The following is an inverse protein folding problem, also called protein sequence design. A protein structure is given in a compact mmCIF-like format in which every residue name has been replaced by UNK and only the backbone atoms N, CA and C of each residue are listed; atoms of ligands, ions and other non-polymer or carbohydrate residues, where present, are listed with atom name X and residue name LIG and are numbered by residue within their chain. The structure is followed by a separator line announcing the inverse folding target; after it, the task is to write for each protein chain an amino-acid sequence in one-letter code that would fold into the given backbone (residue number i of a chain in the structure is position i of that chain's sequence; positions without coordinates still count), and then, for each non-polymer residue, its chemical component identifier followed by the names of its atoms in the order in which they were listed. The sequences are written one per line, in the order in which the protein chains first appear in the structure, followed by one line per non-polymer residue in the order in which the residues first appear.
data_IF_021334122869
#
_entry.id   IF_021334122869
#
_cell.length_a   1.000
_cell.length_b   1.000
_cell.length_c   1.000
_cell.angle_alpha   90.00
_cell.angle_beta   90.00
_cell.angle_gamma   90.00
#
_symmetry.space_group_name_H-M   'P 1'
#
loop_
_entity.id
_entity.type
_entity.pdbx_description
1 polymer ?
#
# COMPACT_ATOMS: atom_id res chain seq x y z
N UNK A 1 10.80 -1.44 -4.61
CA UNK A 1 10.26 -2.74 -3.27
C UNK A 1 10.00 -3.98 -4.34
N UNK A 2 8.88 -4.28 -5.24
CA UNK A 2 8.95 -5.40 -5.95
C UNK A 2 9.30 -5.78 -6.76
N UNK A 3 9.99 -5.01 -7.44
CA UNK A 3 11.64 -5.92 -8.17
C UNK A 3 12.43 -6.47 -7.14
N UNK A 4 12.84 -5.78 -6.11
CA UNK A 4 13.70 -6.47 -4.97
C UNK A 4 13.23 -7.79 -4.46
N UNK A 5 12.08 -7.86 -4.38
CA UNK A 5 11.45 -9.01 -3.88
C UNK A 5 11.89 -10.21 -5.45
N UNK A 6 11.55 -9.59 -6.45
CA UNK A 6 11.54 -9.79 -7.70
C UNK A 6 12.91 -10.99 -7.95
N UNK A 7 14.06 -9.98 -8.02
CA UNK A 7 15.23 -10.26 -8.11
C UNK A 7 15.83 -11.22 -7.05
N UNK A 8 15.53 -11.30 -5.58
CA UNK A 8 16.08 -11.79 -4.50
C UNK A 8 15.22 -13.41 -4.69
N UNK A 9 13.65 -13.34 -5.05
CA UNK A 9 13.35 -14.83 -5.12
C UNK A 9 13.59 -15.98 -5.95
N UNK A 10 14.61 -15.17 -7.23
CA UNK A 10 15.05 -16.48 -7.95
C UNK A 10 16.05 -15.85 -7.96
N UNK A 11 17.01 -15.65 -7.11
CA UNK A 11 18.51 -14.96 -7.10
C UNK A 11 18.77 -14.98 -8.41
N UNK A 12 18.38 -14.15 -9.67
CA UNK A 12 18.79 -13.83 -10.83
C UNK A 12 18.09 -12.86 -11.17
N UNK A 13 17.56 -12.57 -12.51
CA UNK A 13 16.86 -11.38 -13.54
C UNK A 13 15.78 -12.28 -14.40
N UNK A 14 14.28 -11.84 -13.77
CA UNK A 14 13.47 -12.04 -13.99
C UNK A 14 13.20 -11.65 -15.68
N UNK A 15 12.65 -12.59 -16.42
CA UNK A 15 12.49 -12.28 -17.85
C UNK A 15 11.90 -10.96 -17.97
N UNK A 16 12.18 -9.88 -19.10
CA UNK A 16 11.27 -8.53 -19.54
C UNK A 16 10.09 -8.48 -18.90
N UNK A 17 9.32 -9.32 -19.76
CA UNK A 17 7.94 -9.45 -19.49
C UNK A 17 7.35 -9.50 -18.00
N UNK A 18 8.38 -10.08 -17.31
CA UNK A 18 7.72 -10.47 -15.88
C UNK A 18 7.92 -9.07 -15.55
N UNK A 19 8.89 -8.25 -15.32
CA UNK A 19 9.00 -7.66 -14.87
C UNK A 19 8.14 -5.97 -15.65
N UNK A 20 7.75 -6.30 -17.18
CA UNK A 20 6.79 -4.91 -17.16
C UNK A 20 5.05 -5.58 -16.52
N UNK A 21 4.84 -6.62 -16.54
CA UNK A 21 3.55 -7.05 -15.98
C UNK A 21 3.77 -6.90 -14.23
N UNK A 22 5.21 -7.04 -13.62
CA UNK A 22 4.98 -6.44 -12.43
C UNK A 22 4.66 -4.80 -11.99
N UNK A 23 5.64 -4.09 -13.17
CA UNK A 23 5.13 -2.42 -13.30
C UNK A 23 3.50 -2.16 -13.40
N UNK A 24 2.60 -2.86 -14.02
CA UNK A 24 1.49 -2.63 -14.80
C UNK A 24 0.76 -2.98 -13.44
N UNK A 25 1.08 -4.14 -13.09
CA UNK A 25 0.13 -4.26 -11.61
C UNK A 25 0.24 -3.30 -10.87
N UNK A 26 1.66 -3.02 -9.89
CA UNK A 26 1.71 -1.85 -9.39
C UNK A 26 1.10 -0.34 -9.98
N UNK A 27 1.51 0.43 -10.94
CA UNK A 27 0.72 1.15 -11.52
C UNK A 27 -0.61 1.21 -11.21
N UNK A 28 -1.28 0.11 -11.84
CA UNK A 28 -2.84 -0.04 -11.72
C UNK A 28 -3.27 -0.62 -10.11
N UNK A 29 -2.90 -1.03 -9.06
CA UNK A 29 -3.04 -0.91 -7.93
C UNK A 29 -3.01 0.58 -7.15
N UNK A 30 -2.18 1.04 -7.69
CA UNK A 30 -1.41 2.66 -6.92
C UNK A 30 -2.58 3.60 -7.34
N UNK A 31 -2.99 3.33 -8.65
CA UNK A 31 -3.89 4.34 -9.25
C UNK A 31 -5.24 3.94 -8.16
N UNK A 32 -5.64 2.86 -8.01
CA UNK A 32 -6.78 2.23 -7.51
C UNK A 32 -6.97 2.67 -5.78
N UNK A 33 -5.97 2.39 -5.25
CA UNK A 33 -5.36 2.96 -3.89
C UNK A 33 -5.20 4.27 -3.62
N UNK A 34 -4.27 5.05 -4.57
CA UNK A 34 -4.56 6.49 -4.04
C UNK A 34 -5.89 7.46 -4.62
N UNK A 35 -6.40 6.65 -5.72
CA UNK A 35 -8.01 7.30 -6.10
C UNK A 35 -8.87 6.80 -4.70
N UNK A 36 -8.87 5.65 -3.84
CA UNK A 36 -9.95 4.92 -3.07
C UNK A 36 -9.33 6.09 -1.76
N UNK A 37 -8.41 6.57 -1.58
CA UNK A 37 -7.82 7.11 -0.59
C UNK A 37 -8.10 8.72 -0.61
N UNK A 38 -8.25 9.27 -1.62
CA UNK A 38 -9.02 10.71 -1.75
C UNK A 38 -10.50 10.31 -1.42
N UNK A 39 -11.05 9.19 -2.28
CA UNK A 39 -12.47 9.50 -1.90
C UNK A 39 -12.94 8.96 -0.68
N UNK A 40 -12.23 8.22 0.16
CA UNK A 40 -12.67 8.22 1.61
C UNK A 40 -12.56 9.18 2.70
N UNK A 41 -11.85 10.38 2.02
CA UNK A 41 -11.24 11.26 3.13
C UNK A 41 -11.62 12.60 2.31
N UNK A 42 -12.28 12.07 1.36
CA UNK A 42 -12.73 13.79 0.71
C UNK A 42 -13.31 14.76 2.00
N UNK A 43 -14.45 13.93 3.20
CA UNK A 43 -15.48 15.28 3.79
C UNK A 43 -14.28 15.15 5.09
N UNK A 44 -13.21 14.53 4.93
CA UNK A 44 -12.18 15.16 6.40
C UNK A 44 -11.08 16.63 5.74
N UNK A 45 -10.59 16.34 4.17
CA UNK A 45 -9.80 16.77 3.64
C UNK A 45 -10.81 18.16 3.39
N UNK A 46 -11.97 18.20 2.92
CA UNK A 46 -12.24 19.83 2.89
C UNK A 46 -12.22 20.22 3.87
N UNK A 47 -12.33 19.89 5.47
CA UNK A 47 -12.27 20.88 6.57
C UNK A 47 -10.70 21.29 6.79
N UNK A 48 -9.81 20.29 6.50
CA UNK A 48 -8.60 20.04 6.51
C UNK A 48 -7.66 21.43 5.51
N UNK A 49 -7.18 22.56 6.78
CA UNK A 49 -6.64 23.69 5.64
C UNK A 49 -5.72 23.05 4.48
N UNK A 50 -4.56 21.96 4.74
CA UNK A 50 -3.83 21.45 3.93
C UNK A 50 -4.34 20.93 3.12
N UNK A 51 -5.35 20.11 3.18
CA UNK A 51 -5.90 19.22 1.54
C UNK A 51 -7.16 19.91 1.05
N UNK A 52 -7.81 21.19 1.44
CA UNK A 52 -9.01 21.38 0.84
C UNK A 52 -8.40 22.30 -1.20
N UNK A 53 -7.42 22.01 -1.52
CA UNK A 53 -6.51 21.92 -3.08
C UNK A 53 -7.26 20.66 -3.73
N UNK A 54 -7.51 19.40 -2.79
CA UNK A 54 -7.38 18.33 -3.73
C UNK A 54 -8.15 17.74 -4.33
N UNK A 55 -7.99 17.61 -5.66
CA UNK A 55 -8.99 17.69 -6.91
C UNK A 55 -10.60 16.69 -6.23
N UNK A 56 -10.67 15.68 -5.53
CA UNK A 56 -11.89 15.37 -5.53
C UNK A 56 -12.78 16.80 -4.22
N UNK A 57 -12.23 17.35 -3.93
CA UNK A 57 -12.83 18.43 -2.11
C UNK A 57 -12.89 19.33 -3.46
N UNK A 58 -12.11 19.86 -4.38
CA UNK A 58 -12.29 21.42 -5.10
C UNK A 58 -13.87 20.84 -6.23
N UNK A 59 -13.92 19.78 -6.75
CA UNK A 59 -14.69 19.12 -7.63
C UNK A 59 -13.87 19.11 -9.34
N UNK A 60 -12.79 19.39 -9.10
CA UNK A 60 -11.81 19.16 -10.61
C UNK A 60 -12.53 17.62 -10.88
N UNK A 61 -12.56 16.44 -10.46
CA UNK A 61 -12.67 15.32 -10.49
C UNK A 61 -13.76 14.55 -9.62
N UNK A 62 -15.09 14.45 -10.42
CA UNK A 62 -16.54 13.72 -9.84
C UNK A 62 -15.97 12.60 -9.16
N UNK A 63 -17.37 12.35 -7.83
CA UNK A 63 -16.95 10.92 -7.15
C UNK A 63 -17.46 10.05 -8.47
N UNK A 64 -18.25 10.09 -9.58
CA UNK A 64 -18.19 9.22 -10.52
C UNK A 64 -16.82 8.57 -11.22
N UNK A 65 -16.22 9.76 -11.95
CA UNK A 65 -15.24 9.35 -12.14
C UNK A 65 -13.79 9.11 -11.24
N UNK A 66 -14.10 9.06 -9.92
CA UNK A 66 -13.03 8.36 -9.02
C UNK A 66 -13.29 7.08 -9.18
N UNK A 67 -14.69 6.72 -8.77
CA UNK A 67 -15.18 5.70 -8.73
C UNK A 67 -14.64 4.72 -9.74
N UNK A 68 -15.30 5.27 -11.36
CA UNK A 68 -14.61 4.44 -12.51
C UNK A 68 -13.25 4.03 -12.05
N UNK A 69 -12.15 4.84 -11.75
CA UNK A 69 -10.50 5.05 -12.05
C UNK A 69 -10.23 3.75 -11.38
N UNK A 70 -10.89 3.47 -9.71
CA UNK A 70 -10.73 2.82 -9.18
C UNK A 70 -11.18 1.09 -9.77
N UNK A 71 -12.49 1.34 -10.65
CA UNK A 71 -12.93 0.17 -11.00
C UNK A 71 -11.85 -0.32 -12.39
N UNK A 72 -11.25 0.77 -13.00
CA UNK A 72 -10.13 0.39 -13.87
C UNK A 72 -8.81 -0.27 -13.77
N UNK A 73 -8.25 0.32 -12.21
CA UNK A 73 -7.07 0.15 -11.64
C UNK A 73 -7.60 -1.34 -11.10
N UNK A 74 -8.15 -1.68 -10.71
CA UNK A 74 -8.24 -3.41 -9.73
C UNK A 74 -8.53 -4.42 -11.08
N UNK A 75 -9.51 -3.90 -12.42
CA UNK A 75 -9.18 -4.80 -13.11
C UNK A 75 -7.76 -4.79 -13.87
N UNK A 76 -7.47 -3.51 -14.08
CA UNK A 76 -5.61 -3.48 -14.89
C UNK A 76 -4.92 -4.38 -13.85
N UNK A 77 -5.21 -4.25 -12.75
CA UNK A 77 -3.88 -4.92 -11.65
C UNK A 77 -4.37 -6.65 -11.42
N UNK A 78 -5.76 -6.87 -11.39
CA UNK A 78 -5.78 -8.02 -11.27
C UNK A 78 -5.78 -8.77 -12.88
N UNK A 79 -5.86 -8.72 -13.77
CA UNK A 79 -5.65 -8.52 -15.69
C UNK A 79 -4.23 -8.78 -15.63
N UNK A 80 -3.21 -8.02 -15.13
CA UNK A 80 -2.09 -8.28 -14.99
C UNK A 80 -1.43 -9.28 -13.90
N UNK A 81 -2.02 -9.32 -12.85
CA UNK A 81 -1.77 -10.36 -12.18
C UNK A 81 -1.88 -12.01 -12.97
N UNK A 82 -2.72 -12.17 -13.29
CA UNK A 82 -3.44 -13.24 -14.53
C UNK A 82 -2.51 -13.43 -15.04
N UNK A 83 -1.96 -12.30 -15.85
CA UNK A 83 -1.24 -12.40 -17.24
C UNK A 83 0.60 -12.94 -16.62
N UNK A 84 0.70 -12.62 -15.27
CA UNK A 84 1.84 -12.85 -14.69
C UNK A 84 2.32 -14.26 -14.48
N UNK A 85 1.65 -15.38 -13.51
CA UNK A 85 1.10 -16.58 -13.50
C UNK A 85 0.24 -16.61 -12.40
N UNK A 86 -0.05 -18.30 -12.50
CA UNK A 86 -1.25 -18.47 -11.37
C UNK A 86 -1.47 -18.27 -10.05
N UNK A 87 -0.08 -18.27 -9.61
CA UNK A 87 -0.04 -18.06 -8.10
C UNK A 87 -0.03 -16.28 -7.50
N UNK A 88 0.47 -15.92 -8.96
CA UNK A 88 0.47 -14.02 -8.91
C UNK A 88 -1.26 -13.84 -8.59
N UNK A 89 -2.12 -14.36 -9.47
CA UNK A 89 -3.42 -14.27 -9.40
C UNK A 89 -4.09 -14.35 -8.22
N UNK A 90 -3.66 -16.14 -7.93
CA UNK A 90 -4.67 -16.48 -6.67
C UNK A 90 -4.56 -15.89 -5.13
N UNK A 91 -3.34 -15.01 -5.73
CA UNK A 91 -2.73 -14.48 -4.30
C UNK A 91 -3.22 -12.82 -4.32
N UNK A 92 -3.12 -12.04 -5.26
CA UNK A 92 -3.44 -10.92 -5.52
C UNK A 92 -4.94 -10.44 -4.93
N UNK A 93 -5.60 -11.20 -4.38
CA UNK A 93 -7.34 -10.32 -3.58
C UNK A 93 -5.86 -9.80 -1.95
N UNK A 94 -5.04 -10.48 -1.80
CA UNK A 94 -4.52 -10.04 -0.88
C UNK A 94 -3.96 -8.80 -0.58
N UNK A 95 -3.20 -8.06 -1.71
CA UNK A 95 -2.62 -6.82 -1.94
C UNK A 95 -3.71 -5.64 -2.10
N UNK A 96 -4.54 -6.27 -3.01
CA UNK A 96 -5.94 -5.28 -3.65
C UNK A 96 -6.55 -5.01 -1.73
N UNK A 97 -7.37 -5.79 -1.41
CA UNK A 97 -7.75 -5.85 0.13
C UNK A 97 -7.70 -5.00 0.69
N UNK A 98 -6.31 -5.38 1.23
CA UNK A 98 -5.33 -4.74 2.50
C UNK A 98 -5.03 -2.49 1.83
N UNK A 99 -4.79 -2.99 0.25
CA UNK A 99 -5.07 -1.14 -0.11
C UNK A 99 -6.29 -0.54 0.17
N UNK A 100 -7.38 -1.47 -0.73
CA UNK A 100 -8.27 -0.74 -0.44
C UNK A 100 -9.09 -0.17 0.91
N UNK A 101 -9.04 -1.40 2.28
CA UNK A 101 -9.27 -1.35 2.93
C UNK A 101 -9.00 -0.30 4.34
N UNK A 102 -7.08 0.24 3.88
CA UNK A 102 -6.86 1.09 4.24
C UNK A 102 -7.23 2.72 4.84
N UNK A 103 -8.11 3.20 3.68
CA UNK A 103 -8.46 4.39 4.25
C UNK A 103 -9.47 4.72 5.45
N UNK A 104 -10.04 3.03 5.33
CA UNK A 104 -11.12 3.25 6.71
C UNK A 104 -10.29 2.79 7.90
N UNK A 105 -9.73 2.17 7.60
CA UNK A 105 -8.79 1.48 9.47
C UNK A 105 -8.64 2.66 10.16
N UNK A 106 -8.01 3.74 9.55
CA UNK A 106 -7.99 5.03 10.72
C UNK A 106 -8.67 5.80 11.10
N UNK A 107 -10.54 5.32 10.95
CA UNK A 107 -11.50 5.25 11.51
C UNK A 107 -11.71 4.59 12.75
N UNK A 108 -11.31 3.21 12.94
CA UNK A 108 -11.66 2.70 13.70
C UNK A 108 -10.31 2.06 14.68
N UNK A 109 -8.66 2.13 13.87
CA UNK A 109 -7.50 1.92 14.84
C UNK A 109 -6.48 2.48 14.72
N UNK A 110 -5.54 3.11 15.30
CA UNK A 110 -4.04 3.79 15.45
C UNK A 110 -3.18 3.36 14.71
N UNK A 111 -3.59 1.73 14.00
CA UNK A 111 -3.44 0.54 13.56
C UNK A 111 -2.87 1.04 11.92
N UNK A 112 -3.71 1.88 11.47
CA UNK A 112 -3.55 2.51 9.84
C UNK A 112 -2.46 2.72 9.38
N UNK A 113 -1.34 3.25 10.80
CA UNK A 113 0.08 3.05 9.93
C UNK A 113 0.55 1.64 9.40
N UNK A 114 0.08 1.02 10.38
CA UNK A 114 0.46 -0.86 9.87
C UNK A 114 0.23 -0.99 9.05
N UNK A 115 -0.94 -0.91 8.46
CA UNK A 115 -1.18 -1.37 7.23
C UNK A 115 -1.14 -1.24 5.67
N UNK A 116 -0.79 0.88 5.61
CA UNK A 116 -0.36 1.29 5.08
C UNK A 116 1.43 0.67 4.97
N UNK A 117 2.07 0.12 5.71
CA UNK A 117 3.33 -0.47 5.87
C UNK A 117 3.11 -1.77 5.36
N UNK A 118 2.23 -2.47 5.77
CA UNK A 118 1.26 -3.86 5.44
C UNK A 118 1.53 -3.49 4.00
N UNK A 119 1.05 -2.61 2.85
CA UNK A 119 1.02 -2.36 1.63
C UNK A 119 2.38 -2.31 0.87
N UNK A 120 2.93 -1.52 1.57
CA UNK A 120 4.69 -1.88 1.32
C UNK A 120 5.56 -3.07 1.49
N UNK A 121 4.94 -3.35 2.60
CA UNK A 121 5.87 -5.19 2.41
C UNK A 121 4.77 -5.96 1.33
N UNK A 122 4.26 -5.53 1.18
CA UNK A 122 3.36 -6.49 0.52
C UNK A 122 3.73 -6.89 -1.31
N UNK A 123 4.15 -5.04 -1.48
CA UNK A 123 4.77 -5.07 -2.54
C UNK A 123 5.98 -5.96 -2.85
N UNK A 124 7.27 -6.56 -1.90
CA UNK A 124 8.08 -6.83 -2.20
C UNK A 124 7.65 -8.82 -2.21
N UNK A 125 6.78 -8.99 -1.55
CA UNK A 125 5.72 -10.29 -1.37
C UNK A 125 5.38 -10.38 -2.62
N UNK A 126 4.57 -9.74 -3.25
CA UNK A 126 4.04 -9.76 -4.70
C UNK A 126 5.07 -9.65 -5.44
N UNK A 127 5.94 -8.52 -5.98
CA UNK A 127 7.30 -9.20 -6.62
C UNK A 127 8.19 -10.13 -6.49
N UNK A 128 8.25 -10.92 -5.47
CA UNK A 128 8.47 -12.54 -5.21
C UNK A 128 7.92 -13.47 -6.01
N UNK A 129 6.19 -13.85 -5.89
CA UNK A 129 5.93 -14.01 -6.16
C UNK A 129 5.16 -14.41 -7.19
N UNK A 130 5.76 -13.32 -8.46
CA UNK A 130 5.25 -12.75 -9.98
C UNK A 130 6.35 -12.90 -10.48
N UNK A 131 7.74 -13.82 -9.89
CA UNK A 131 9.02 -14.45 -10.43
C UNK A 131 8.88 -15.62 -10.03
N UNK A 132 9.31 -16.10 -8.85
CA UNK A 132 9.18 -17.21 -8.70
C UNK A 132 8.42 -18.12 -8.90
N UNK A 133 6.57 -17.89 -9.39
CA UNK A 133 5.67 -18.13 -9.73
C UNK A 133 5.80 -18.63 -10.89
N UNK A 134 6.11 -18.17 -12.33
CA UNK A 134 6.69 -18.85 -12.89
C UNK A 134 7.09 -20.22 -13.19
N UNK A 135 8.50 -20.79 -11.85
CA UNK A 135 8.49 -22.01 -11.97
C UNK A 135 8.21 -22.93 -11.26
N UNK A 136 7.06 -22.40 -10.32
CA UNK A 136 6.73 -23.01 -8.56
C UNK A 136 5.89 -23.97 -9.30
N UNK A 137 5.77 -25.34 -8.66
CA UNK A 137 5.27 -26.54 -8.71
C UNK A 137 3.92 -26.39 -7.70
N UNK A 138 4.26 -25.53 -6.81
CA UNK A 138 3.52 -25.20 -5.50
C UNK A 138 3.54 -24.39 -4.64
N UNK A 139 2.61 -23.67 -3.83
CA UNK A 139 2.26 -22.51 -3.16
C UNK A 139 3.27 -22.44 -1.96
N UNK A 140 3.46 -23.69 -1.31
CA UNK A 140 4.71 -24.07 -0.38
C UNK A 140 6.15 -23.54 -0.77
N UNK A 141 6.57 -23.57 -2.06
CA UNK A 141 7.53 -22.99 -2.65
C UNK A 141 7.30 -21.97 -3.31
N UNK A 142 6.35 -21.46 -3.20
CA UNK A 142 6.15 -19.38 -4.00
C UNK A 142 6.82 -18.98 -2.43
N UNK A 143 6.17 -19.33 -1.36
CA UNK A 143 5.98 -18.98 0.32
C UNK A 143 7.13 -18.97 0.78
N UNK A 144 8.20 -20.20 0.69
CA UNK A 144 9.21 -20.54 1.02
C UNK A 144 10.34 -19.22 0.58
N UNK A 145 10.33 -18.89 -0.47
CA UNK A 145 10.91 -18.11 -1.67
C UNK A 145 10.88 -16.52 -1.64
N UNK A 146 9.82 -16.60 -0.90
CA UNK A 146 9.41 -15.10 -0.48
C UNK A 146 11.19 -14.69 0.30
N UNK A 147 10.96 -13.59 -0.06
CA UNK A 147 12.24 -13.27 1.04
C UNK A 147 11.38 -12.10 2.71
N UNK A 148 11.18 -13.27 3.09
CA UNK A 148 10.43 -12.43 4.40
C UNK A 148 10.97 -11.63 4.99
N UNK A 149 12.37 -11.80 5.39
CA UNK A 149 13.59 -10.54 6.19
C UNK A 149 12.80 -9.46 5.25
N UNK A 150 13.27 -8.69 4.07
CA UNK A 150 13.15 -7.66 3.76
C UNK A 150 11.66 -7.29 3.42
N UNK A 151 10.24 -8.23 3.03
CA UNK A 151 8.96 -7.80 3.83
C UNK A 151 9.09 -7.11 4.98
N UNK A 152 9.49 -7.91 5.63
CA UNK A 152 9.41 -7.25 7.47
C UNK A 152 10.09 -6.04 7.49
N UNK A 153 11.21 -6.26 7.07
CA UNK A 153 12.50 -4.64 7.19
C UNK A 153 11.71 -3.43 6.30
N UNK A 154 11.06 -3.62 5.26
CA UNK A 154 10.09 -2.57 4.56
C UNK A 154 8.43 -2.42 5.50
N UNK A 155 8.29 -3.48 5.75
CA UNK A 155 7.28 -2.70 6.79
C UNK A 155 7.55 -2.13 7.97
N UNK A 156 8.52 -2.22 8.92
CA UNK A 156 9.19 -1.52 9.65
C UNK A 156 9.97 -0.27 9.19
N UNK A 157 10.30 -0.16 8.40
CA UNK A 157 10.86 1.06 7.95
C UNK A 157 9.61 2.30 7.46
N UNK A 158 8.37 1.60 6.85
CA UNK A 158 7.18 2.19 6.63
C UNK A 158 6.45 2.50 7.69
N UNK A 159 6.18 1.96 8.75
CA UNK A 159 5.59 2.08 10.09
C UNK A 159 6.51 3.41 10.46
N UNK A 160 7.58 3.04 10.75
CA UNK A 160 8.55 4.61 10.86
C UNK A 160 8.54 5.68 10.61
N UNK A 161 8.67 5.68 8.76
CA UNK A 161 8.14 6.58 8.44
C UNK A 161 6.97 7.20 8.25
N UNK A 162 6.05 6.30 8.26
CA UNK A 162 4.30 7.31 8.15
C UNK A 162 3.98 7.86 9.43
N UNK A 163 4.47 6.89 11.04
CA UNK A 163 4.72 7.64 12.20
C UNK A 163 5.42 9.09 12.05
N UNK A 164 6.68 9.48 11.70
CA UNK A 164 6.91 10.58 10.91
C UNK A 164 6.24 12.00 10.61
N UNK A 165 5.66 11.10 9.60
CA UNK A 165 5.00 12.01 8.27
C UNK A 165 3.75 12.81 9.53
N UNK A 166 3.11 11.51 10.13
CA UNK A 166 2.02 12.25 10.92
C UNK A 166 2.55 12.92 12.31
N UNK A 167 3.40 13.42 12.67
CA UNK A 167 3.59 14.24 13.78
C UNK A 167 3.36 15.44 13.08
N UNK A 168 3.01 16.19 12.16
CA UNK A 168 2.27 17.91 11.98
C UNK A 168 0.62 17.89 12.03
N UNK A 169 0.24 16.81 11.87
CA UNK A 169 -1.19 16.52 11.71
C UNK A 169 -1.77 16.65 13.07
N UNK A 170 -1.14 15.75 14.17
CA UNK A 170 -1.50 15.89 15.69
C UNK A 170 -2.84 16.41 15.73
N UNK A 171 -2.99 17.68 15.83
CA UNK A 171 -3.11 18.85 16.38
C UNK A 171 -4.80 18.59 15.99
N UNK A 172 -4.76 18.66 13.71
CA UNK A 172 -6.09 18.62 13.75
C UNK A 172 -6.85 16.82 13.75
N UNK A 173 -6.11 16.26 13.87
CA UNK A 173 -6.38 14.63 14.13
C UNK A 173 -7.11 14.52 15.15
N UNK A 174 -6.65 15.13 16.70
CA UNK A 174 -7.30 15.16 17.66
C UNK A 174 -8.65 15.70 17.10
N UNK A 175 -8.46 16.86 17.20
CA UNK A 175 -9.79 18.12 16.98
C UNK A 175 -10.99 16.79 15.88
N UNK A 176 -10.87 15.88 15.64
CA UNK A 176 -11.31 15.32 14.37
C UNK A 176 -11.79 13.87 14.89
N UNK A 177 -11.31 13.50 16.23
CA UNK A 177 -11.23 12.17 16.97
C UNK A 177 -10.76 11.34 16.11
N UNK A 178 -9.98 11.46 15.06
CA UNK A 178 -8.86 10.37 14.37
C UNK A 178 -8.18 9.59 15.46
N UNK A 179 -7.95 8.09 15.16
CA UNK A 179 -7.25 7.74 15.77
C UNK A 179 -5.65 7.31 15.43
N UNK A 180 -5.16 8.19 15.54
CA UNK A 180 -3.62 8.07 15.09
C UNK A 180 -2.39 7.64 15.83
N UNK A 181 -1.60 7.08 15.66
CA UNK A 181 -0.31 6.88 16.52
C UNK A 181 0.39 7.73 17.33
N UNK A 182 0.90 8.63 16.29
CA UNK A 182 0.61 9.98 16.58
C UNK A 182 -0.21 10.50 17.65
N UNK A 183 -1.53 10.49 17.93
CA UNK A 183 -2.15 11.31 19.19
C UNK A 183 -2.23 10.39 20.07
N UNK A 184 -2.02 8.88 19.56
CA UNK A 184 -1.90 7.94 20.98
C UNK A 184 -0.33 7.67 21.73
N UNK A 185 0.72 8.27 20.76
CA UNK A 185 2.12 7.87 21.51
C UNK A 185 2.51 9.68 22.04
N UNK A 186 1.74 10.36 21.69
CA UNK A 186 1.85 12.00 22.21
C UNK A 186 3.04 11.87 22.00
N UNK A 187 4.27 12.72 23.19
CA UNK A 187 5.95 13.49 22.79
C UNK A 187 6.69 11.98 22.93
N UNK A 188 6.14 10.57 22.95
CA UNK A 188 7.01 9.76 23.11
C UNK A 188 7.14 8.77 21.38
N UNK A 189 6.39 9.55 19.92
CA UNK A 189 6.19 9.45 18.85
C UNK A 189 7.58 10.09 18.13
N UNK A 190 8.08 11.27 18.31
CA UNK A 190 9.76 11.07 18.44
C UNK A 190 10.72 9.99 18.73
N UNK A 191 10.40 10.03 19.77
CA UNK A 191 11.65 8.50 20.17
C UNK A 191 11.32 7.29 19.91
N UNK A 192 10.06 6.78 19.72
CA UNK A 192 10.21 5.43 18.58
C UNK A 192 10.16 5.76 17.31
N UNK A 193 9.85 7.05 16.30
CA UNK A 193 10.56 7.21 15.17
C UNK A 193 12.03 7.02 15.45
N UNK A 194 13.08 7.13 16.17
CA UNK A 194 14.49 6.99 16.63
C UNK A 194 14.94 8.29 16.71
N UNK A 195 14.08 9.39 16.75
CA UNK A 195 14.63 11.12 16.62
C UNK A 195 14.94 11.64 18.27
N UNK A 196 15.08 10.89 19.47
CA UNK A 196 15.50 11.07 20.71
C UNK A 196 16.79 10.00 20.62
N UNK A 197 17.91 10.73 21.05
CA UNK A 197 18.87 10.45 22.31
C UNK A 197 18.36 10.97 23.22
#
# INVERSE_FOLDING_TARGET
MAYLGAFIAIRGIPSINVLLLIFFALLFLRIAGMTNDNLADREIDSKNPRTRTRPLVTGAITVKEAKVLIAIGLIGFFISAFLVNRWAFLLSPIPAIVTMTYPYMKRFTAFANYQIATVQGLAVFSGAVASIGVNADSLFQVVRSVPWLFVIATILWAVGFDLYNHIPDRDFDKKMGLHSFAVLLGNKALAFAGLIN
#
